data_IF_829178869171
#
_entry.id   IF_829178869171
#
_cell.length_a   1.000
_cell.length_b   1.000
_cell.length_c   1.000
_cell.angle_alpha   90.00
_cell.angle_beta   90.00
_cell.angle_gamma   90.00
#
_symmetry.space_group_name_H-M   'P 1'
#
loop_
_entity.id
_entity.type
_entity.pdbx_description
1 polymer ?
#
# COMPACT_ATOMS: atom_id res chain seq x y z
N UNK A 1 -1.78 -38.89 30.90
CA UNK A 1 -2.46 -37.75 29.50
C UNK A 1 -2.76 -36.25 29.95
N UNK A 2 -2.27 -35.77 31.53
CA UNK A 2 -2.43 -34.19 31.74
C UNK A 2 -1.51 -33.19 30.99
N UNK A 3 -0.32 -33.44 30.86
CA UNK A 3 0.85 -33.12 30.21
C UNK A 3 0.67 -32.32 28.78
N UNK A 4 0.18 -33.43 27.85
CA UNK A 4 0.02 -33.03 26.25
C UNK A 4 -1.45 -31.88 25.99
N UNK A 5 -2.15 -31.95 27.10
CA UNK A 5 -3.08 -30.59 27.13
C UNK A 5 -2.60 -29.54 27.28
N UNK A 6 -1.78 -29.63 28.04
CA UNK A 6 -1.01 -28.40 28.80
C UNK A 6 -0.35 -27.55 27.21
N UNK A 7 0.30 -28.18 26.61
CA UNK A 7 1.38 -28.05 25.44
C UNK A 7 0.68 -27.72 24.39
N UNK A 8 -0.51 -28.19 24.11
CA UNK A 8 -1.72 -28.08 23.21
C UNK A 8 -2.29 -26.59 23.86
N UNK A 9 -2.69 -26.48 24.92
CA UNK A 9 -3.20 -25.09 25.17
C UNK A 9 -2.33 -23.70 24.91
N UNK A 10 -0.98 -23.59 25.80
CA UNK A 10 -0.18 -22.86 25.37
C UNK A 10 0.07 -22.41 23.80
N UNK A 11 0.03 -23.54 22.73
CA UNK A 11 0.43 -23.94 21.38
C UNK A 11 -0.75 -22.45 21.04
N UNK A 12 -1.81 -23.21 20.99
CA UNK A 12 -2.90 -22.52 21.17
C UNK A 12 -2.93 -20.82 21.16
N UNK A 13 -2.53 -20.72 22.50
CA UNK A 13 -2.49 -19.13 22.74
C UNK A 13 -1.47 -18.14 21.97
N UNK A 14 0.11 -18.72 21.94
CA UNK A 14 0.67 -18.26 20.95
C UNK A 14 0.31 -17.97 19.52
N UNK A 15 -0.25 -19.17 18.66
CA UNK A 15 -0.68 -18.62 17.35
C UNK A 15 -1.82 -17.69 17.11
N UNK A 16 -3.07 -17.70 18.38
CA UNK A 16 -3.95 -16.32 19.06
C UNK A 16 -3.20 -14.82 18.83
N UNK A 17 -1.99 -14.84 19.22
CA UNK A 17 -1.14 -13.67 19.44
C UNK A 17 -0.72 -12.60 17.98
N UNK A 18 -0.99 -13.78 16.65
CA UNK A 18 -0.41 -13.40 15.44
C UNK A 18 -0.78 -12.78 14.53
N UNK A 19 -2.50 -12.08 14.80
CA UNK A 19 -3.59 -11.35 14.47
C UNK A 19 -3.35 -10.17 15.26
N UNK A 20 -2.12 -9.57 15.02
CA UNK A 20 -1.82 -8.07 15.31
C UNK A 20 -2.84 -7.63 14.00
N UNK A 21 -3.87 -7.43 13.87
CA UNK A 21 -4.97 -6.46 13.18
C UNK A 21 -3.68 -5.19 12.84
N UNK A 22 -3.14 -5.30 11.20
CA UNK A 22 -2.45 -3.95 10.59
C UNK A 22 -3.07 -2.60 10.77
N UNK A 23 -4.00 -2.36 11.27
CA UNK A 23 -4.91 -0.74 11.26
C UNK A 23 -3.48 0.04 11.60
N UNK A 24 -2.74 0.21 11.02
CA UNK A 24 -1.63 1.51 11.11
C UNK A 24 -2.30 2.52 11.66
N UNK A 25 -2.04 3.48 12.62
CA UNK A 25 -2.52 4.54 13.10
C UNK A 25 -2.63 5.41 11.88
N UNK A 26 -4.03 6.03 11.88
CA UNK A 26 -3.90 7.28 10.87
C UNK A 26 -3.66 8.26 11.32
N UNK A 27 -2.16 8.53 10.81
CA UNK A 27 -1.22 9.37 11.08
C UNK A 27 -1.65 10.43 9.81
N UNK A 28 -1.92 11.51 10.63
CA UNK A 28 -2.24 12.82 9.13
C UNK A 28 -0.48 12.90 8.41
N UNK A 29 -0.90 13.04 7.25
CA UNK A 29 -0.17 12.73 6.30
C UNK A 29 1.11 13.76 6.35
N UNK A 30 2.47 13.82 6.82
CA UNK A 30 3.42 14.92 7.07
C UNK A 30 3.30 15.66 6.29
N UNK A 31 4.28 16.63 5.92
CA UNK A 31 4.09 17.61 4.74
C UNK A 31 4.96 17.33 3.62
N UNK A 32 6.18 16.42 3.88
CA UNK A 32 6.91 15.36 2.59
C UNK A 32 5.90 14.65 1.96
N UNK A 33 5.12 14.02 2.58
CA UNK A 33 3.85 13.34 1.63
C UNK A 33 2.76 13.61 1.09
N UNK A 34 2.26 14.91 1.79
CA UNK A 34 1.44 16.11 0.91
C UNK A 34 1.95 16.29 -0.37
N UNK A 35 3.60 17.01 -0.37
CA UNK A 35 3.95 17.80 -1.38
C UNK A 35 4.39 16.14 -2.49
N UNK A 36 4.66 15.06 -2.32
CA UNK A 36 5.14 13.96 -2.60
C UNK A 36 3.62 13.65 -3.54
N UNK A 37 2.44 13.30 -2.84
CA UNK A 37 1.32 13.29 -3.98
C UNK A 37 0.95 14.12 -4.50
N UNK A 38 1.00 15.66 -3.90
CA UNK A 38 0.66 16.62 -5.48
C UNK A 38 1.67 16.24 -6.39
N UNK A 39 2.68 15.97 -6.49
CA UNK A 39 4.21 15.58 -7.27
C UNK A 39 3.38 14.15 -8.23
N UNK A 40 3.26 12.96 -7.99
CA UNK A 40 2.57 11.98 -7.95
C UNK A 40 1.10 12.19 -8.80
N UNK A 41 0.13 13.19 -8.19
CA UNK A 41 -1.21 13.22 -9.36
C UNK A 41 -0.66 14.13 -10.14
N UNK A 42 0.00 14.99 -10.47
CA UNK A 42 0.45 15.42 -11.53
C UNK A 42 1.30 15.31 -12.73
N UNK A 43 2.33 14.12 -12.35
CA UNK A 43 2.53 13.40 -12.88
C UNK A 43 1.93 12.14 -13.67
N UNK A 44 0.71 11.72 -13.23
CA UNK A 44 -0.54 10.51 -13.40
C UNK A 44 -1.05 10.99 -14.40
N UNK A 45 -1.52 13.09 -14.16
CA UNK A 45 -1.74 13.26 -15.21
C UNK A 45 -1.61 13.57 -16.63
N UNK A 46 0.01 13.58 -16.56
CA UNK A 46 0.66 13.90 -17.73
C UNK A 46 0.88 12.07 -18.70
N UNK A 47 1.05 11.24 -17.67
CA UNK A 47 1.30 9.75 -18.34
C UNK A 47 -0.41 9.41 -19.01
N UNK A 48 -1.08 9.56 -17.66
CA UNK A 48 -2.67 8.46 -17.99
C UNK A 48 -3.55 9.77 -19.03
N UNK A 49 -3.63 11.21 -18.97
CA UNK A 49 -4.06 12.42 -19.56
C UNK A 49 -5.28 12.63 -18.57
N UNK A 50 -5.74 12.01 -17.35
CA UNK A 50 -6.70 11.33 -16.43
C UNK A 50 -5.90 11.36 -14.77
N UNK A 51 -6.67 11.77 -13.79
CA UNK A 51 -6.60 11.34 -12.74
C UNK A 51 -6.50 10.13 -12.35
N UNK A 52 -5.35 9.12 -12.00
CA UNK A 52 -5.40 7.87 -11.22
C UNK A 52 -6.28 7.35 -11.03
N UNK A 53 -7.50 6.15 -11.65
CA UNK A 53 -8.52 5.60 -11.77
C UNK A 53 -8.78 4.79 -10.19
N UNK A 54 -7.47 3.94 -9.88
CA UNK A 54 -7.65 2.87 -9.06
C UNK A 54 -7.51 3.83 -7.80
N UNK A 55 -8.41 4.03 -7.06
CA UNK A 55 -8.35 5.04 -5.55
C UNK A 55 -7.36 4.40 -4.84
N UNK A 56 -6.62 3.17 -4.51
CA UNK A 56 -5.56 3.34 -3.96
C UNK A 56 -3.91 3.21 -4.95
N UNK A 57 -4.13 3.59 -6.02
CA UNK A 57 -3.27 3.33 -6.93
C UNK A 57 -2.09 4.90 -6.39
N UNK A 58 -3.07 5.93 -5.97
CA UNK A 58 -1.59 6.65 -5.53
C UNK A 58 -0.65 6.37 -4.24
N UNK A 59 -1.05 5.13 -3.42
CA UNK A 59 -0.78 5.16 -2.25
C UNK A 59 0.32 3.87 -2.51
N UNK A 60 -0.34 2.83 -3.41
CA UNK A 60 0.77 1.75 -4.26
C UNK A 60 1.89 2.75 -4.64
N UNK A 61 1.76 4.01 -5.57
CA UNK A 61 2.91 4.43 -6.12
C UNK A 61 3.93 5.16 -5.05
N UNK A 62 3.11 5.90 -3.99
CA UNK A 62 3.79 6.36 -2.95
C UNK A 62 4.62 5.42 -2.29
N UNK A 63 3.96 3.69 -1.63
CA UNK A 63 4.68 2.71 -0.98
C UNK A 63 5.93 2.51 -2.14
N UNK A 64 5.67 2.17 -3.48
CA UNK A 64 6.84 2.14 -4.17
C UNK A 64 7.81 2.77 -4.22
N UNK A 65 7.83 4.39 -3.52
CA UNK A 65 9.02 5.12 -3.46
C UNK A 65 9.31 5.97 -4.43
N UNK A 66 7.77 6.19 -5.62
CA UNK A 66 8.04 6.59 -6.82
C UNK A 66 8.13 8.34 -6.50
N UNK A 67 7.76 8.86 -5.09
CA UNK A 67 7.95 10.40 -5.08
C UNK A 67 9.51 10.79 -5.00
N UNK A 68 10.92 9.51 -4.65
CA UNK A 68 11.80 10.08 -4.04
C UNK A 68 12.97 9.63 -5.44
N UNK A 69 12.50 7.87 -6.17
CA UNK A 69 12.99 7.67 -7.03
C UNK A 69 12.34 7.27 -8.23
N UNK A 70 13.53 7.42 -9.28
CA UNK A 70 12.14 7.53 -10.48
C UNK A 70 11.98 6.16 -10.76
N UNK A 71 10.40 6.40 -11.16
CA UNK A 71 9.37 5.30 -11.69
C UNK A 71 9.41 5.52 -13.21
N UNK A 72 9.25 4.26 -13.63
CA UNK A 72 8.90 4.06 -14.97
C UNK A 72 7.48 4.46 -15.73
N UNK A 73 7.14 5.00 -16.52
CA UNK A 73 6.10 5.54 -17.39
C UNK A 73 5.15 4.00 -17.30
N UNK A 74 5.21 3.03 -17.48
CA UNK A 74 4.73 1.57 -17.98
C UNK A 74 4.38 1.18 -16.40
N UNK A 75 5.25 1.73 -15.26
CA UNK A 75 4.79 1.40 -13.90
C UNK A 75 3.55 2.33 -13.40
N UNK A 76 3.75 3.80 -13.68
CA UNK A 76 2.51 4.82 -13.13
C UNK A 76 1.12 4.05 -14.60
N UNK A 77 1.45 3.50 -15.71
CA UNK A 77 0.00 2.94 -16.58
C UNK A 77 -0.26 1.68 -15.41
N UNK A 78 0.53 1.07 -15.30
CA UNK A 78 -0.54 -0.06 -15.30
C UNK A 78 -0.97 -0.04 -13.68
N UNK A 79 -0.49 0.78 -12.84
CA UNK A 79 -0.82 1.01 -11.19
C UNK A 79 -2.68 1.99 -11.31
N UNK A 80 -2.08 2.94 -12.57
CA UNK A 80 -3.44 4.16 -12.33
C UNK A 80 -4.29 4.00 -13.45
N UNK A 81 -4.08 3.68 -15.01
CA UNK A 81 -4.37 4.10 -15.61
C UNK A 81 -4.44 2.38 -16.85
N UNK A 82 -4.57 1.30 -16.29
CA UNK A 82 -4.57 0.22 -17.46
C UNK A 82 -5.20 0.39 -18.37
N UNK A 83 -4.45 0.17 -19.48
CA UNK A 83 -4.92 0.38 -20.94
C UNK A 83 -5.93 -1.30 -20.93
N UNK A 84 -6.88 -1.42 -20.63
CA UNK A 84 -7.85 -2.48 -20.65
C UNK A 84 -8.14 -2.50 -21.96
N UNK A 85 -7.46 -3.09 -22.94
CA UNK A 85 -7.96 -3.81 -24.29
C UNK A 85 -9.25 -3.89 -24.47
N UNK A 86 -10.18 -3.45 -24.93
CA UNK A 86 -11.72 -4.27 -25.05
C UNK A 86 -11.44 -4.40 -26.98
#
# INVERSE_FOLDING_TARGET
MLKVSFVFFVLLILVSSTFANSSGPTRSPTAVQKACARRVVMYVIAVCGETCKNQNGLMALESAGCCNSFCPDDFYRSICCPSILE
#
